data_IF_365981741081
#
_entry.id   IF_365981741081
#
_cell.length_a   1.000
_cell.length_b   1.000
_cell.length_c   1.000
_cell.angle_alpha   90.00
_cell.angle_beta   90.00
_cell.angle_gamma   90.00
#
_symmetry.space_group_name_H-M   'P 1'
#
loop_
_entity.id
_entity.type
_entity.pdbx_description
1 polymer ?
#
# COMPACT_ATOMS: atom_id res chain seq x y z
N UNK A 1 21.04 -13.25 15.89
CA UNK A 1 22.11 -13.27 15.93
C UNK A 1 22.01 -11.31 16.29
N UNK A 2 22.55 -10.75 17.36
CA UNK A 2 21.97 -9.66 17.55
C UNK A 2 23.35 -8.64 16.43
N UNK A 3 23.09 -8.36 15.60
CA UNK A 3 24.22 -7.79 14.90
C UNK A 3 25.03 -6.68 15.59
N UNK A 4 26.34 -6.86 16.06
CA UNK A 4 27.10 -6.65 16.91
C UNK A 4 27.50 -4.94 16.03
N UNK A 5 27.99 -4.36 17.06
CA UNK A 5 27.91 -2.98 16.62
C UNK A 5 29.02 -2.56 15.22
N UNK A 6 30.30 -3.56 15.34
CA UNK A 6 31.18 -3.91 14.45
C UNK A 6 30.36 -4.05 13.11
N UNK A 7 28.99 -4.73 12.74
CA UNK A 7 28.40 -4.40 11.55
C UNK A 7 28.02 -2.97 10.95
N UNK A 8 27.93 -1.96 11.81
CA UNK A 8 27.65 -0.72 11.01
C UNK A 8 28.25 -0.02 10.97
N UNK A 9 29.68 -0.46 10.94
CA UNK A 9 30.85 0.44 10.60
C UNK A 9 31.14 0.15 9.10
N UNK A 10 30.97 -1.17 8.50
CA UNK A 10 30.90 -1.87 7.67
C UNK A 10 29.98 -2.02 6.67
N UNK A 11 28.98 -1.19 7.00
CA UNK A 11 27.62 -0.96 5.61
C UNK A 11 28.02 -0.37 4.38
N UNK A 12 28.14 -1.29 3.35
CA UNK A 12 28.35 -0.52 2.36
C UNK A 12 27.12 0.15 1.84
N UNK A 13 26.39 1.37 2.02
CA UNK A 13 25.14 2.07 2.07
C UNK A 13 24.96 2.17 0.68
N UNK A 14 24.23 1.56 -0.06
CA UNK A 14 24.10 1.80 -1.61
C UNK A 14 22.90 2.93 -1.14
N UNK A 15 23.42 3.82 -2.60
CA UNK A 15 22.50 5.30 -2.98
C UNK A 15 20.99 4.03 -3.32
N UNK A 16 20.07 4.08 -2.30
CA UNK A 16 18.79 3.68 -2.72
C UNK A 16 18.14 4.79 -3.00
N UNK A 17 18.12 5.92 -3.14
CA UNK A 17 17.78 6.96 -4.65
C UNK A 17 17.59 6.73 -5.98
N UNK A 18 18.73 6.30 -6.41
CA UNK A 18 19.46 5.96 -7.34
C UNK A 18 18.74 5.00 -8.19
N UNK A 19 18.95 3.97 -6.99
CA UNK A 19 18.78 2.23 -7.15
C UNK A 19 17.42 1.29 -6.42
N UNK A 20 16.84 1.99 -7.41
CA UNK A 20 15.09 1.73 -7.89
C UNK A 20 14.42 0.54 -8.94
N UNK A 21 13.53 0.10 -8.60
CA UNK A 21 12.73 -0.77 -9.45
C UNK A 21 11.42 0.64 -10.18
N UNK A 22 11.15 0.34 -11.42
CA UNK A 22 10.10 1.29 -11.93
C UNK A 22 8.86 0.51 -12.23
N UNK A 23 7.80 0.99 -12.10
CA UNK A 23 6.50 0.01 -11.83
C UNK A 23 5.22 1.01 -13.21
N UNK A 24 5.17 0.79 -14.18
CA UNK A 24 4.47 1.53 -15.25
C UNK A 24 3.01 1.07 -14.91
N UNK A 25 2.09 1.85 -15.58
CA UNK A 25 0.86 1.75 -15.96
C UNK A 25 0.81 1.83 -17.38
N UNK A 26 0.28 0.88 -18.09
CA UNK A 26 0.24 0.50 -19.52
C UNK A 26 -0.68 1.43 -20.40
N UNK A 27 -2.16 1.86 -19.60
CA UNK A 27 -2.68 2.74 -20.77
C UNK A 27 -2.19 4.23 -20.57
N UNK A 28 -0.99 4.86 -20.02
CA UNK A 28 -0.53 6.26 -20.42
C UNK A 28 0.82 5.91 -21.53
N UNK A 29 0.95 7.16 -21.80
CA UNK A 29 2.31 7.35 -22.33
C UNK A 29 3.52 7.82 -21.74
N UNK A 30 4.69 7.43 -22.23
CA UNK A 30 6.16 7.93 -21.76
C UNK A 30 6.09 9.17 -21.67
N UNK A 31 6.70 9.92 -20.73
CA UNK A 31 6.92 9.63 -19.66
C UNK A 31 5.99 9.22 -18.28
N UNK A 32 4.65 10.18 -19.07
CA UNK A 32 3.45 9.98 -18.04
C UNK A 32 2.83 8.73 -17.60
N UNK A 33 4.01 7.73 -17.59
CA UNK A 33 3.23 6.28 -16.99
C UNK A 33 3.98 5.62 -16.11
N UNK A 34 4.70 6.42 -15.68
CA UNK A 34 5.37 5.72 -14.17
C UNK A 34 4.27 5.87 -12.85
N UNK A 35 4.02 4.40 -12.17
CA UNK A 35 2.57 4.74 -11.65
C UNK A 35 3.58 4.78 -10.17
N UNK A 36 4.70 3.93 -9.90
CA UNK A 36 5.84 4.26 -8.55
C UNK A 36 6.84 3.52 -8.97
N UNK A 37 8.05 4.01 -7.64
CA UNK A 37 9.12 3.16 -7.63
C UNK A 37 9.08 2.78 -6.74
N UNK A 38 9.95 1.60 -6.29
CA UNK A 38 10.76 0.61 -5.02
C UNK A 38 12.22 0.65 -4.73
N UNK A 39 12.58 0.81 -4.01
CA UNK A 39 13.92 0.54 -3.47
C UNK A 39 14.48 -0.85 -3.83
N UNK A 40 16.04 -1.06 -4.42
CA UNK A 40 16.18 -2.59 -4.43
C UNK A 40 16.81 -2.91 -3.05
N UNK A 41 16.02 -3.54 -2.19
CA UNK A 41 16.81 -4.02 -1.05
C UNK A 41 16.68 -5.48 -0.77
N UNK A 42 15.89 -6.26 -1.39
CA UNK A 42 16.01 -7.51 -1.68
C UNK A 42 17.21 -8.32 -2.05
N UNK A 43 17.74 -9.38 -1.61
CA UNK A 43 19.19 -9.87 -2.14
C UNK A 43 18.33 -11.55 -2.61
N UNK A 44 18.74 -11.25 -3.99
CA UNK A 44 18.50 -12.12 -5.13
C UNK A 44 19.95 -13.02 -5.01
N UNK A 45 19.50 -14.29 -4.49
CA UNK A 45 20.90 -15.44 -4.68
C UNK A 45 21.01 -15.88 -5.30
N UNK A 46 20.17 -16.28 -6.78
CA UNK A 46 20.44 -16.86 -8.09
C UNK A 46 20.84 -15.74 -8.63
N UNK A 47 20.40 -14.56 -8.39
CA UNK A 47 21.04 -13.55 -9.94
C UNK A 47 22.20 -12.73 -9.20
N UNK A 48 22.80 -12.86 -7.78
CA UNK A 48 23.62 -12.38 -7.03
C UNK A 48 23.25 -10.70 -7.20
N UNK A 49 22.51 -10.57 -6.89
CA UNK A 49 22.18 -8.75 -6.89
C UNK A 49 20.39 -8.59 -6.18
N UNK A 50 21.02 -7.07 -6.18
CA UNK A 50 19.40 -6.60 -5.26
C UNK A 50 18.62 -6.43 -6.24
N UNK A 51 17.15 -6.09 -5.10
CA UNK A 51 15.63 -6.17 -6.19
C UNK A 51 14.79 -5.58 -4.95
N UNK A 52 13.56 -6.18 -5.80
CA UNK A 52 12.14 -5.97 -4.59
C UNK A 52 11.39 -7.30 -4.49
N UNK A 53 11.32 -7.49 -3.52
CA UNK A 53 10.34 -9.11 -3.38
C UNK A 53 9.09 -8.66 -4.66
N UNK A 54 8.78 -10.25 -5.11
CA UNK A 54 7.79 -10.01 -6.16
C UNK A 54 6.42 -9.59 -5.35
N UNK A 55 5.76 -10.63 -4.47
CA UNK A 55 4.58 -10.34 -4.11
C UNK A 55 4.66 -9.36 -2.77
N UNK A 56 5.48 -8.68 -2.88
CA UNK A 56 5.04 -7.31 -2.11
C UNK A 56 4.74 -6.51 -2.76
N UNK A 57 5.95 -5.83 -4.47
CA UNK A 57 5.46 -5.64 -5.26
C UNK A 57 4.06 -5.75 -5.86
N UNK A 58 3.97 -7.05 -6.41
CA UNK A 58 2.30 -7.19 -7.21
C UNK A 58 1.26 -6.82 -6.05
N UNK A 59 1.31 -6.95 -5.01
CA UNK A 59 0.44 -6.94 -3.90
C UNK A 59 -0.18 -5.05 -3.51
N UNK A 60 1.28 -4.38 -3.73
CA UNK A 60 1.17 -2.79 -3.75
C UNK A 60 0.80 -2.42 -5.37
N UNK A 61 0.97 -2.89 -6.27
CA UNK A 61 0.34 -2.41 -7.69
C UNK A 61 -1.20 -3.15 -7.30
N UNK A 62 -1.70 -4.48 -6.90
CA UNK A 62 -3.37 -4.19 -6.97
C UNK A 62 -3.61 -3.75 -6.16
N UNK A 63 -3.52 -3.01 -4.66
CA UNK A 63 -3.90 -2.52 -4.14
C UNK A 63 -4.09 -0.94 -4.42
N UNK A 64 -3.15 -0.54 -5.08
CA UNK A 64 -3.40 0.89 -5.82
C UNK A 64 -3.97 0.91 -6.94
N UNK A 65 -4.12 -0.69 -7.98
CA UNK A 65 -5.83 -0.45 -8.72
C UNK A 65 -6.18 -1.21 -8.31
N UNK A 66 -6.74 -0.79 -7.41
CA UNK A 66 -8.37 -1.19 -6.41
C UNK A 66 -8.45 -2.60 -6.64
N UNK A 67 -7.86 -3.05 -5.79
CA UNK A 67 -7.27 -4.59 -5.23
C UNK A 67 -7.48 -5.47 -6.58
N UNK A 68 -6.72 -5.02 -7.70
CA UNK A 68 -6.52 -6.13 -8.66
C UNK A 68 -6.38 -7.35 -8.52
N UNK A 69 -6.63 -7.97 -7.49
CA UNK A 69 -5.85 -9.03 -7.22
C UNK A 69 -5.79 -10.48 -7.98
N UNK A 70 -7.18 -10.70 -8.89
CA UNK A 70 -6.80 -11.57 -9.14
C UNK A 70 -7.10 -11.70 -10.87
N UNK A 71 -7.04 -10.63 -11.18
CA UNK A 71 -6.94 -10.07 -12.29
C UNK A 71 -5.52 -9.51 -12.62
N UNK A 72 -4.88 -8.54 -11.54
CA UNK A 72 -3.85 -8.26 -11.52
C UNK A 72 -2.73 -8.73 -12.12
N UNK A 73 -1.52 -8.55 -12.99
CA UNK A 73 -0.24 -8.90 -13.47
C UNK A 73 0.59 -7.93 -13.38
N UNK A 74 2.27 -8.60 -13.27
CA UNK A 74 3.36 -7.89 -13.54
C UNK A 74 3.87 -8.80 -14.51
N UNK A 75 4.53 -7.70 -15.94
CA UNK A 75 5.15 -8.10 -17.16
C UNK A 75 6.24 -7.47 -16.91
N UNK A 76 7.50 -8.24 -18.01
CA UNK A 76 8.77 -7.97 -18.04
C UNK A 76 8.86 -6.72 -19.03
N UNK A 77 7.38 -6.56 -20.18
CA UNK A 77 7.41 -5.65 -21.02
C UNK A 77 6.22 -4.90 -20.79
N UNK A 78 6.22 -3.93 -22.27
CA UNK A 78 5.16 -2.84 -22.19
C UNK A 78 4.38 -3.54 -22.62
N UNK A 79 4.26 -4.47 -23.56
CA UNK A 79 2.96 -5.20 -24.34
C UNK A 79 2.16 -6.20 -23.05
N UNK A 80 2.61 -6.81 -21.89
CA UNK A 80 2.18 -8.06 -21.08
C UNK A 80 2.38 -9.13 -21.64
N UNK A 81 3.38 -9.33 -22.88
CA UNK A 81 3.93 -10.78 -22.99
C UNK A 81 4.38 -11.49 -22.60
N UNK A 82 5.57 -11.11 -21.78
CA UNK A 82 6.28 -11.76 -20.56
C UNK A 82 5.79 -11.84 -19.03
N UNK A 83 4.93 -12.13 -18.38
CA UNK A 83 4.11 -12.18 -16.98
C UNK A 83 5.39 -12.88 -16.45
N UNK A 84 5.57 -12.36 -15.10
CA UNK A 84 6.24 -12.60 -14.04
C UNK A 84 5.15 -14.19 -13.24
N UNK A 85 5.70 -15.40 -13.33
CA UNK A 85 5.41 -16.39 -12.66
C UNK A 85 6.33 -16.52 -11.17
N UNK A 86 5.37 -16.88 -10.17
CA UNK A 86 6.33 -17.73 -9.00
C UNK A 86 6.39 -16.99 -7.83
N UNK A 87 5.66 -16.37 -7.05
CA UNK A 87 5.85 -16.16 -5.71
C UNK A 87 7.00 -15.51 -5.19
N UNK A 88 7.99 -16.48 -5.17
CA UNK A 88 9.22 -16.40 -3.81
C UNK A 88 10.60 -15.66 -4.60
N UNK A 89 10.15 -14.57 -5.75
CA UNK A 89 10.85 -14.48 -6.66
C UNK A 89 11.34 -13.51 -6.22
N UNK A 90 12.77 -12.78 -6.08
CA UNK A 90 13.15 -11.19 -6.63
C UNK A 90 13.16 -10.62 -7.62
N UNK A 91 12.28 -9.37 -8.08
CA UNK A 91 12.44 -8.47 -9.24
C UNK A 91 13.49 -8.02 -9.21
N UNK A 92 14.58 -8.28 -10.58
CA UNK A 92 15.93 -7.88 -10.76
C UNK A 92 15.80 -6.92 -11.91
N UNK A 93 15.05 -6.81 -12.62
CA UNK A 93 14.91 -5.65 -13.56
C UNK A 93 14.93 -3.79 -13.73
N UNK A 94 15.11 -3.57 -14.08
CA UNK A 94 14.96 -2.04 -14.00
C UNK A 94 13.37 -1.58 -13.86
N UNK A 95 12.91 -2.15 -15.11
CA UNK A 95 11.33 -1.43 -15.95
C UNK A 95 10.44 -2.60 -15.10
N UNK A 96 8.94 -2.40 -14.82
CA UNK A 96 8.28 -3.66 -14.77
C UNK A 96 6.83 -3.09 -15.45
N UNK A 97 5.77 -3.56 -15.98
CA UNK A 97 4.51 -3.04 -16.05
C UNK A 97 3.50 -3.81 -15.22
N UNK A 98 2.45 -3.33 -14.77
CA UNK A 98 1.53 -3.86 -14.12
C UNK A 98 -0.31 -3.64 -14.92
N UNK A 99 -0.35 -5.05 -15.41
CA UNK A 99 -1.83 -5.00 -16.16
C UNK A 99 -2.91 -5.22 -15.25
N UNK A 100 -4.11 -5.26 -15.91
CA UNK A 100 -5.20 -5.58 -15.47
C UNK A 100 -6.18 -6.16 -16.06
N UNK A 101 -6.32 -7.56 -15.90
CA UNK A 101 -7.26 -7.88 -17.32
C UNK A 101 -8.47 -7.53 -17.57
N UNK A 102 -8.75 -7.62 -18.72
CA UNK A 102 -9.81 -6.46 -19.44
C UNK A 102 -10.49 -4.84 -18.92
N UNK A 103 -8.88 -3.86 -18.86
CA UNK A 103 -8.55 -2.84 -18.83
C UNK A 103 -7.15 -2.42 -18.64
N UNK A 104 -6.43 -2.05 -20.03
CA UNK A 104 -5.74 -1.51 -20.47
C UNK A 104 -5.54 0.15 -19.73
N UNK A 105 -6.51 0.39 -19.47
CA UNK A 105 -6.27 1.80 -18.65
C UNK A 105 -7.51 1.97 -17.29
N UNK A 106 -7.06 1.04 -16.44
CA UNK A 106 -7.38 0.75 -14.82
C UNK A 106 -7.36 2.03 -14.21
N UNK A 107 -8.41 2.23 -13.20
CA UNK A 107 -8.52 3.43 -12.48
C UNK A 107 -7.19 3.15 -11.36
N UNK A 108 -6.78 4.23 -11.02
CA UNK A 108 -5.62 4.24 -9.56
C UNK A 108 -7.02 5.02 -8.51
N UNK A 109 -6.28 3.87 -7.19
CA UNK A 109 -6.98 4.69 -6.35
C UNK A 109 -6.07 5.78 -5.67
N UNK A 110 -6.76 6.77 -5.83
CA UNK A 110 -5.74 8.94 -5.64
C UNK A 110 -5.34 8.82 -4.20
N UNK A 111 -6.15 8.37 -3.04
CA UNK A 111 -5.80 8.25 -1.83
C UNK A 111 -6.33 6.99 -0.79
N UNK A 112 -5.86 6.82 0.29
CA UNK A 112 -6.41 5.79 1.40
C UNK A 112 -7.73 6.26 1.81
N UNK A 113 -8.26 7.51 2.16
CA UNK A 113 -9.21 7.77 2.27
C UNK A 113 -10.57 7.14 0.99
N UNK A 114 -10.18 7.26 -0.33
CA UNK A 114 -10.78 7.07 -1.57
C UNK A 114 -10.81 5.62 -1.74
N UNK A 115 -9.74 4.29 -0.73
CA UNK A 115 -9.52 2.95 -1.03
C UNK A 115 -11.26 2.46 -0.31
N UNK A 116 -11.01 1.63 -0.81
CA UNK A 116 -12.14 0.31 -0.14
C UNK A 116 -10.98 -1.09 0.25
N UNK A 117 -11.35 -1.41 1.72
CA UNK A 117 -11.23 -2.36 2.38
C UNK A 117 -11.68 -3.47 1.54
N UNK A 118 -10.81 -4.40 1.23
CA UNK A 118 -10.98 -5.97 0.50
C UNK A 118 -11.40 -6.64 1.88
N UNK A 119 -12.45 -6.60 2.50
CA UNK A 119 -13.20 -7.81 3.41
C UNK A 119 -13.24 -8.81 2.86
N UNK A 120 -12.86 -10.19 3.18
CA UNK A 120 -12.69 -11.77 3.32
C UNK A 120 -12.27 -11.89 1.86
N UNK A 121 -11.20 -10.95 1.18
CA UNK A 121 -10.87 -10.56 -0.56
C UNK A 121 -9.15 -10.37 0.02
N UNK A 122 -8.37 -10.54 0.74
CA UNK A 122 -6.72 -10.25 1.29
C UNK A 122 -5.93 -11.66 0.46
N UNK A 123 -5.55 -11.20 -0.11
CA UNK A 123 -4.61 -12.41 -0.77
C UNK A 123 -4.09 -13.21 0.46
N UNK A 124 -4.34 -14.61 -0.62
CA UNK A 124 -3.57 -15.95 0.31
C UNK A 124 -2.56 -15.75 1.14
N UNK A 125 -1.27 -15.19 0.44
CA UNK A 125 -0.13 -15.28 1.11
C UNK A 125 0.33 -14.02 2.14
N UNK A 126 -1.06 -13.68 2.54
CA UNK A 126 -1.29 -12.61 3.19
C UNK A 126 -1.81 -13.29 4.52
N UNK A 127 -1.04 -14.04 5.10
CA UNK A 127 -1.39 -15.26 6.64
C UNK A 127 -1.85 -14.15 7.56
N UNK A 128 -2.06 -14.62 8.92
CA UNK A 128 -2.43 -14.04 9.70
C UNK A 128 -0.90 -14.64 10.38
N UNK A 129 -0.84 -13.09 11.15
CA UNK A 129 0.87 -13.63 12.08
C UNK A 129 0.39 -14.68 13.04
N UNK A 130 1.31 -15.36 13.52
CA UNK A 130 1.44 -16.19 14.27
C UNK A 130 1.99 -15.74 15.51
N UNK A 131 1.23 -15.33 16.99
CA UNK A 131 1.82 -15.10 18.20
C UNK A 131 2.37 -16.23 18.91
N UNK A 132 3.68 -16.25 19.20
CA UNK A 132 4.30 -17.29 19.94
C UNK A 132 3.74 -17.34 21.46
N UNK A 133 3.48 -17.92 21.95
CA UNK A 133 3.18 -17.97 23.57
C UNK A 133 3.96 -17.64 24.36
N UNK A 134 3.43 -16.19 25.32
CA UNK A 134 4.16 -15.58 25.73
C UNK A 134 4.96 -14.42 25.25
N UNK A 135 4.93 -14.14 24.24
CA UNK A 135 5.19 -12.79 23.31
C UNK A 135 5.68 -12.08 24.40
N UNK A 136 7.12 -10.73 25.00
CA UNK A 136 6.68 -9.86 25.85
C UNK A 136 6.01 -8.55 25.43
N UNK A 137 5.10 -8.16 26.32
CA UNK A 137 3.98 -7.56 25.65
C UNK A 137 4.61 -5.88 25.26
N UNK A 138 5.70 -5.72 26.09
CA UNK A 138 6.68 -4.40 26.39
C UNK A 138 7.58 -4.02 25.60
N UNK A 139 7.89 -4.74 24.35
CA UNK A 139 9.12 -4.45 23.81
C UNK A 139 9.07 -3.91 22.11
N UNK A 140 9.70 -3.19 21.82
CA UNK A 140 9.92 -2.74 20.08
C UNK A 140 9.90 -4.30 19.05
N UNK A 141 8.61 -4.16 18.77
CA UNK A 141 8.69 -5.26 17.79
C UNK A 141 9.42 -5.80 16.62
N UNK A 142 10.49 -4.83 16.54
CA UNK A 142 11.30 -5.05 15.45
C UNK A 142 13.17 -5.19 16.06
N UNK A 143 13.25 -4.79 17.27
CA UNK A 143 14.58 -4.69 17.96
C UNK A 143 14.22 -5.43 19.02
N UNK A 144 13.38 -5.92 19.55
CA UNK A 144 13.03 -6.70 21.12
C UNK A 144 13.72 -5.72 22.28
N UNK A 145 13.99 -4.28 21.35
CA UNK A 145 14.53 -3.65 22.69
C UNK A 145 13.16 -3.10 24.13
N UNK A 146 13.35 -3.08 25.38
CA UNK A 146 12.53 -2.68 26.50
C UNK A 146 12.38 -1.11 27.02
N UNK A 147 13.03 -0.40 26.05
CA UNK A 147 13.60 1.38 26.48
C UNK A 147 13.31 2.00 25.15
N UNK A 148 12.10 3.29 25.14
CA UNK A 148 12.45 4.25 24.50
C UNK A 148 11.49 3.98 23.40
N UNK A 149 10.67 3.12 23.50
CA UNK A 149 9.78 2.47 22.20
C UNK A 149 7.76 3.32 22.72
N UNK A 150 7.41 3.65 21.55
CA UNK A 150 6.10 4.21 21.67
C UNK A 150 5.01 3.15 20.88
N UNK A 151 3.69 3.53 21.06
CA UNK A 151 2.87 2.68 20.67
C UNK A 151 1.79 3.31 19.66
N UNK A 152 2.40 2.54 18.23
CA UNK A 152 2.08 2.64 17.16
C UNK A 152 1.12 2.27 16.33
N UNK A 153 0.06 3.46 15.49
CA UNK A 153 -1.36 3.32 15.18
C UNK A 153 -1.06 1.81 13.56
N UNK A 154 -1.20 1.00 13.36
CA UNK A 154 -1.07 0.24 12.18
C UNK A 154 -2.64 1.38 11.22
N UNK A 155 -3.37 1.35 11.66
CA UNK A 155 -4.64 2.26 10.77
C UNK A 155 -4.22 4.18 11.52
N UNK A 156 -3.46 4.33 10.98
CA UNK A 156 -3.27 5.85 11.58
C UNK A 156 -4.30 6.57 12.22
N UNK A 157 -4.11 7.53 13.59
CA UNK A 157 -5.72 8.46 13.80
C UNK A 157 -6.41 9.00 12.68
N UNK A 158 -5.68 9.81 12.25
CA UNK A 158 -6.24 10.83 11.32
C UNK A 158 -7.03 10.08 10.33
N UNK A 159 -7.12 8.49 9.85
CA UNK A 159 -8.02 7.73 9.43
C UNK A 159 -9.03 7.29 10.07
N UNK A 160 -9.95 7.51 10.85
CA UNK A 160 -10.37 7.67 11.59
C UNK A 160 -12.17 7.49 10.93
N UNK A 161 -12.07 8.66 10.28
CA UNK A 161 -13.37 8.07 8.92
C UNK A 161 -13.21 7.12 8.20
N UNK A 162 -11.89 7.01 7.85
CA UNK A 162 -12.19 5.54 6.69
C UNK A 162 -12.04 4.26 7.53
N UNK A 163 -11.89 4.27 8.95
CA UNK A 163 -11.67 3.13 9.32
C UNK A 163 -13.53 2.73 10.11
N UNK A 164 -14.27 3.90 10.04
CA UNK A 164 -15.64 3.76 10.29
C UNK A 164 -16.58 3.60 9.00
N UNK A 165 -16.09 4.16 8.01
CA UNK A 165 -16.18 3.95 6.39
C UNK A 165 -16.38 2.09 5.89
N UNK A 166 -15.17 1.85 6.18
CA UNK A 166 -14.73 0.62 5.70
C UNK A 166 -15.48 -0.79 6.84
N UNK A 167 -15.74 -0.13 8.39
CA UNK A 167 -16.38 -1.10 8.88
C UNK A 167 -15.32 -2.06 9.89
N UNK A 168 -14.10 -1.30 9.69
CA UNK A 168 -13.04 -2.20 10.28
C UNK A 168 -13.27 -2.31 11.90
N UNK A 169 -14.02 -1.93 12.97
CA UNK A 169 -14.36 -2.37 14.15
C UNK A 169 -14.99 -3.73 14.18
N UNK A 170 -14.79 -4.36 12.78
CA UNK A 170 -15.13 -5.76 12.51
C UNK A 170 -13.82 -6.94 13.09
N UNK A 171 -12.80 -6.02 12.78
CA UNK A 171 -11.63 -7.26 13.37
C UNK A 171 -10.96 -7.08 14.74
N UNK A 172 -10.31 -7.46 15.11
CA UNK A 172 -8.99 -6.92 16.51
C UNK A 172 -10.24 -7.73 17.73
N UNK A 173 -10.09 -6.97 18.89
CA UNK A 173 -10.32 -7.70 19.91
C UNK A 173 -11.67 -7.43 20.45
N UNK A 174 -12.50 -6.47 18.93
CA UNK A 174 -14.15 -6.20 19.50
C UNK A 174 -14.16 -4.93 19.93
N UNK A 175 -13.17 -4.42 20.52
CA UNK A 175 -13.56 -2.65 21.07
C UNK A 175 -14.13 -2.48 20.04
N UNK A 176 -14.16 -2.08 18.83
CA UNK A 176 -14.64 -1.48 17.34
C UNK A 176 -14.86 -0.03 17.37
N UNK A 177 -13.24 0.11 18.15
CA UNK A 177 -12.58 1.34 18.02
C UNK A 177 -11.06 1.44 17.16
N UNK A 178 -10.38 2.95 16.94
CA UNK A 178 -8.95 2.69 16.37
C UNK A 178 -8.13 2.14 17.41
N UNK A 179 -8.72 2.33 18.61
CA UNK A 179 -8.00 2.10 19.78
C UNK A 179 -7.59 0.23 20.04
N UNK A 180 -8.32 -0.23 19.34
CA UNK A 180 -7.94 -1.67 19.73
C UNK A 180 -6.81 -2.10 19.75
N UNK A 181 -6.17 -2.96 20.88
CA UNK A 181 -5.31 -3.45 21.06
C UNK A 181 -4.39 -3.86 19.66
N UNK A 182 -5.21 -4.36 19.10
CA UNK A 182 -4.35 -5.56 17.48
C UNK A 182 -4.30 -4.07 16.34
N UNK A 183 -4.67 -2.97 16.78
CA UNK A 183 -4.32 -2.45 15.65
C UNK A 183 -2.98 -1.09 16.46
N UNK A 184 -2.51 -1.70 17.70
CA UNK A 184 -1.31 -1.35 17.72
C UNK A 184 0.18 -1.87 17.40
N UNK A 185 1.28 -1.42 17.48
CA UNK A 185 2.09 -2.02 16.85
C UNK A 185 3.24 -1.39 17.88
N UNK A 186 4.03 -2.36 19.27
CA UNK A 186 4.84 -1.26 19.85
C UNK A 186 6.09 -1.11 19.04
N UNK A 187 7.03 -0.02 18.62
CA UNK A 187 7.90 0.44 18.24
C UNK A 187 8.87 1.94 18.57
N UNK A 188 10.32 1.46 18.67
CA UNK A 188 11.53 2.30 19.16
C UNK A 188 11.32 3.82 18.36
N UNK A 189 11.47 4.78 19.23
CA UNK A 189 11.36 6.09 19.04
C UNK A 189 11.45 6.20 16.97
N UNK A 190 12.68 6.15 16.79
CA UNK A 190 13.30 6.32 15.09
C UNK A 190 12.46 5.28 14.08
N UNK A 191 11.95 4.00 15.05
CA UNK A 191 11.32 3.10 14.30
C UNK A 191 9.92 4.20 13.66
N UNK A 192 9.00 4.36 14.81
CA UNK A 192 8.05 4.61 15.15
C UNK A 192 7.84 6.10 13.96
N UNK A 193 9.14 6.97 14.21
CA UNK A 193 9.10 8.51 12.93
C UNK A 193 8.99 7.43 11.58
N UNK A 194 9.85 6.65 11.18
CA UNK A 194 10.14 6.63 9.86
C UNK A 194 8.47 5.59 9.26
N UNK A 195 7.94 4.65 10.16
CA UNK A 195 6.59 4.29 10.40
C UNK A 195 6.02 5.55 10.02
N UNK A 196 5.72 6.15 10.16
CA UNK A 196 4.03 7.10 10.37
C UNK A 196 4.65 7.48 9.00
N UNK A 197 5.79 7.55 8.36
CA UNK A 197 6.48 8.50 7.34
C UNK A 197 6.38 7.76 5.90
N UNK A 198 5.57 6.75 6.14
CA UNK A 198 5.79 5.45 4.89
C UNK A 198 6.96 5.30 4.50
N UNK A 199 7.92 4.95 5.20
CA UNK A 199 9.29 4.57 4.84
C UNK A 199 10.00 3.18 4.94
N UNK A 200 8.76 2.55 5.56
CA UNK A 200 8.36 0.57 5.75
C UNK A 200 7.49 0.77 5.54
N UNK A 201 7.06 -0.50 5.69
CA UNK A 201 5.84 -1.53 5.92
C UNK A 201 5.70 -2.64 6.84
N UNK A 202 5.06 -3.34 7.48
CA UNK A 202 5.30 -4.98 7.13
C UNK A 202 4.87 -5.94 6.38
N UNK A 203 5.58 -6.71 5.95
CA UNK A 203 4.54 -7.58 4.95
C UNK A 203 5.13 -8.86 5.47
N UNK A 204 4.71 -9.98 4.74
CA UNK A 204 4.96 -11.67 5.12
C UNK A 204 5.94 -11.67 3.83
N UNK A 205 6.47 -12.32 3.89
CA UNK A 205 7.58 -12.93 2.43
C UNK A 205 7.61 -14.74 3.61
N UNK A 206 7.21 -15.02 1.93
CA UNK A 206 7.17 -16.99 1.78
C UNK A 206 8.92 -17.09 1.83
N UNK A 207 8.88 -18.29 2.62
CA UNK A 207 10.11 -18.46 2.61
C UNK A 207 9.98 -20.34 2.77
N UNK A 208 10.38 -21.15 1.98
CA UNK A 208 10.78 -22.62 1.58
C UNK A 208 11.97 -22.84 2.60
N UNK A 209 10.65 -23.66 3.72
CA UNK A 209 11.72 -24.83 4.63
C UNK A 209 12.42 -25.61 3.98
N UNK A 210 13.60 -26.03 4.25
CA UNK A 210 14.56 -27.46 3.87
C UNK A 210 13.88 -28.66 3.78
N UNK A 211 11.96 -28.33 3.98
CA UNK A 211 11.14 -29.94 4.46
C UNK A 211 10.62 -29.70 2.50
N UNK A 212 10.75 -28.38 1.89
CA UNK A 212 9.62 -28.20 0.95
C UNK A 212 8.27 -27.52 1.11
N UNK A 213 8.29 -27.10 2.83
CA UNK A 213 6.72 -26.41 3.15
C UNK A 213 7.26 -24.85 3.27
N UNK A 214 6.12 -24.34 2.56
CA UNK A 214 5.90 -22.87 2.68
C UNK A 214 5.97 -22.31 4.49
N UNK A 215 6.85 -21.27 4.46
CA UNK A 215 6.13 -20.78 5.82
C UNK A 215 6.22 -19.39 5.43
N UNK A 216 5.37 -18.48 6.38
CA UNK A 216 5.77 -17.22 6.38
C UNK A 216 6.26 -16.39 7.35
N UNK A 217 6.88 -15.63 7.26
CA UNK A 217 7.31 -14.83 8.47
C UNK A 217 7.17 -13.44 7.80
N UNK A 218 6.33 -12.07 8.86
CA UNK A 218 6.24 -10.90 8.33
C UNK A 218 7.48 -10.23 8.89
N UNK A 219 7.96 -9.66 8.14
CA UNK A 219 9.51 -8.58 7.88
C UNK A 219 9.06 -7.23 7.47
N UNK A 220 9.95 -6.57 8.43
CA UNK A 220 10.15 -4.90 8.12
C UNK A 220 10.20 -4.79 6.39
N UNK A 221 9.59 -4.18 5.74
CA UNK A 221 10.34 -3.82 4.24
C UNK A 221 10.18 -2.70 4.12
N UNK A 222 11.70 -2.38 3.31
CA UNK A 222 11.42 -0.62 2.99
C UNK A 222 11.20 0.08 1.16
N UNK A 223 10.10 0.80 1.57
CA UNK A 223 9.52 0.89 0.83
C UNK A 223 9.99 2.41 -0.31
N UNK A 224 10.31 3.11 0.66
CA UNK A 224 10.90 4.41 0.45
C UNK A 224 13.05 4.04 0.38
N UNK A 225 13.58 4.78 -0.44
CA UNK A 225 14.92 4.95 -0.31
C UNK A 225 15.56 6.04 0.19
N UNK A 226 15.10 7.13 0.45
CA UNK A 226 15.47 8.34 1.50
C UNK A 226 16.81 7.93 2.22
N UNK A 227 16.73 7.05 3.19
CA UNK A 227 17.19 7.02 4.83
C UNK A 227 18.08 5.44 3.80
N UNK A 228 19.32 5.45 3.67
CA UNK A 228 19.72 4.29 3.05
C UNK A 228 20.46 3.48 4.11
N UNK A 229 20.83 3.70 5.34
CA UNK A 229 21.64 3.51 6.42
C UNK A 229 20.16 2.61 7.22
N UNK A 230 19.49 3.16 7.22
CA UNK A 230 18.03 2.93 7.80
C UNK A 230 17.65 1.39 7.23
N UNK A 231 17.75 1.30 6.04
CA UNK A 231 17.57 0.18 5.11
C UNK A 231 18.58 -0.90 5.52
N UNK A 232 19.96 -0.67 5.33
CA UNK A 232 20.89 -1.40 5.63
C UNK A 232 20.81 -2.28 7.02
N UNK A 233 20.29 -1.45 8.01
CA UNK A 233 20.42 -1.96 9.44
C UNK A 233 18.62 -2.86 9.68
N UNK A 234 17.62 -2.40 9.07
CA UNK A 234 16.24 -3.05 9.22
C UNK A 234 15.60 -3.77 8.30
N UNK A 235 16.01 -3.61 7.16
CA UNK A 235 15.21 -4.22 5.95
C UNK A 235 15.70 -5.95 6.08
N UNK A 236 14.28 -6.69 6.13
CA UNK A 236 14.07 -7.70 6.34
C UNK A 236 14.71 -8.20 8.04
N UNK A 237 14.32 -7.56 8.38
CA UNK A 237 14.21 -7.54 9.78
C UNK A 237 13.36 -8.54 10.03
N UNK A 238 12.79 -9.43 11.16
CA UNK A 238 11.78 -10.35 11.44
C UNK A 238 10.90 -9.36 12.35
N UNK A 239 9.61 -9.76 12.33
CA UNK A 239 8.88 -8.98 13.45
C UNK A 239 8.34 -10.16 14.52
N UNK A 240 9.62 -9.50 15.86
CA UNK A 240 9.07 -10.42 16.72
C UNK A 240 7.93 -10.82 17.50
N UNK A 241 6.96 -10.08 17.56
CA UNK A 241 5.81 -9.28 18.33
C UNK A 241 4.62 -8.72 17.24
N UNK A 242 3.64 -9.79 17.30
CA UNK A 242 2.65 -9.28 16.71
C UNK A 242 1.12 -9.73 17.21
N UNK A 243 -0.11 -9.29 17.24
CA UNK A 243 -0.78 -9.81 18.33
C UNK A 243 -2.01 -10.43 17.30
N UNK A 244 -1.79 -11.74 17.25
CA UNK A 244 -3.18 -12.61 16.94
C UNK A 244 -4.51 -11.59 16.90
N UNK A 245 -4.95 -11.44 15.32
CA UNK A 245 -6.12 -10.31 14.87
C UNK A 245 -5.36 -9.29 14.37
N UNK A 246 -4.48 -9.00 14.27
CA UNK A 246 -3.83 -7.59 13.33
C UNK A 246 -3.89 -7.89 11.88
N UNK A 247 -4.42 -8.80 11.25
CA UNK A 247 -3.96 -9.36 10.29
C UNK A 247 -4.42 -8.43 9.38
N UNK A 248 -5.62 -7.81 9.31
CA UNK A 248 -6.43 -6.80 8.23
C UNK A 248 -6.29 -5.23 8.59
N UNK A 249 -5.98 -5.32 9.93
CA UNK A 249 -4.79 -4.31 10.48
C UNK A 249 -3.35 -3.39 10.13
N UNK A 250 -2.55 -5.07 9.84
CA UNK A 250 -1.85 -4.55 8.41
C UNK A 250 -1.56 -4.73 7.21
N UNK A 251 -2.64 -5.13 6.86
CA UNK A 251 -2.67 -5.18 5.30
C UNK A 251 -3.26 -3.70 5.27
N UNK A 252 -4.55 -3.28 5.97
CA UNK A 252 -4.66 -1.89 5.96
C UNK A 252 -3.38 -0.67 5.56
N UNK A 253 -2.10 -1.07 6.88
CA UNK A 253 -1.24 -0.37 7.00
C UNK A 253 0.19 -0.16 5.64
N UNK A 254 -0.24 -1.48 5.03
CA UNK A 254 0.73 -1.73 4.02
C UNK A 254 -0.14 -0.75 2.86
N UNK A 255 -1.54 -0.96 2.36
CA UNK A 255 -2.26 -0.30 1.44
C UNK A 255 -2.13 1.13 1.83
N UNK A 256 -1.51 1.65 2.97
CA UNK A 256 -1.85 3.33 3.65
C UNK A 256 -0.15 3.74 2.96
N UNK A 257 0.34 2.85 3.18
CA UNK A 257 2.08 3.01 2.57
C UNK A 257 2.00 3.32 0.73
N UNK A 258 1.57 2.31 0.73
CA UNK A 258 1.82 1.75 -0.87
C UNK A 258 1.00 2.79 -1.70
N UNK A 259 -0.32 3.10 -1.24
CA UNK A 259 -1.23 4.27 -2.06
C UNK A 259 -0.66 5.28 -1.83
N UNK A 260 0.24 6.25 -0.62
CA UNK A 260 0.94 7.07 -0.47
C UNK A 260 2.38 7.02 -1.87
N UNK A 261 2.80 6.05 -2.33
CA UNK A 261 4.19 6.14 -3.38
C UNK A 261 3.00 6.70 -5.02
N UNK A 262 1.86 6.62 -5.17
CA UNK A 262 1.37 7.04 -6.34
C UNK A 262 1.04 8.85 -6.58
N UNK A 263 1.41 9.32 -5.34
CA UNK A 263 1.06 10.78 -5.61
C UNK A 263 1.90 11.47 -6.56
N UNK A 264 2.71 11.11 -6.87
CA UNK A 264 3.97 11.89 -8.26
C UNK A 264 2.70 12.07 -9.39
N UNK A 265 2.43 9.86 -9.76
CA UNK A 265 1.77 10.01 -11.00
C UNK A 265 0.55 10.86 -11.16
N UNK A 266 -0.05 10.86 -10.15
CA UNK A 266 -1.60 11.76 -9.81
C UNK A 266 -1.29 13.41 -10.16
N UNK A 267 -0.09 13.51 -9.67
CA UNK A 267 0.35 15.14 -10.03
C UNK A 267 1.21 15.49 -11.04
N UNK A 268 1.21 14.27 -12.32
CA UNK A 268 1.95 14.57 -13.16
C UNK A 268 1.62 15.85 -14.41
N UNK A 269 0.60 16.67 -13.84
CA UNK A 269 0.18 17.17 -15.22
C UNK A 269 -0.82 17.30 -15.99
N UNK A 270 -1.35 15.57 -16.07
CA UNK A 270 -2.29 15.34 -16.93
C UNK A 270 -3.60 14.38 -16.01
N UNK A 271 -4.73 14.51 -16.65
CA UNK A 271 -5.58 14.05 -16.09
C UNK A 271 -5.35 12.11 -15.92
N UNK A 272 -6.48 11.77 -14.87
CA UNK A 272 -5.90 10.29 -14.42
C UNK A 272 -7.76 9.81 -14.13
N UNK A 273 -7.60 8.63 -14.67
CA UNK A 273 -8.80 7.62 -14.21
C UNK A 273 -8.58 7.28 -12.66
N UNK A 274 -9.49 7.43 -11.82
CA UNK A 274 -9.57 7.43 -10.32
C UNK A 274 -10.33 6.40 -9.96
N UNK A 275 -10.60 5.62 -8.89
CA UNK A 275 -11.32 4.72 -8.11
C UNK A 275 -11.36 5.43 -6.93
N UNK A 276 -12.70 5.84 -6.60
CA UNK A 276 -13.42 6.65 -5.42
C UNK A 276 -14.16 5.68 -4.68
N UNK A 277 -13.83 5.26 -3.45
CA UNK A 277 -14.75 4.38 -2.59
C UNK A 277 -15.90 5.33 -2.31
N UNK A 278 -17.04 5.76 -1.56
CA UNK A 278 -18.42 6.27 -1.60
C UNK A 278 -19.58 5.07 -0.95
N UNK A 279 -20.07 6.25 -0.04
CA UNK A 279 -21.13 5.62 0.83
C UNK A 279 -22.13 6.91 0.73
N UNK A 280 -23.02 6.40 0.02
CA UNK A 280 -24.05 7.46 -0.16
C UNK A 280 -25.74 7.04 -0.15
N UNK A 281 -26.70 8.09 0.26
CA UNK A 281 -27.83 7.18 0.22
C UNK A 281 -28.50 7.20 -0.89
N UNK A 282 -29.75 6.28 -1.78
CA UNK A 282 -29.95 6.06 -2.96
C UNK A 282 -30.21 7.70 -3.30
N UNK A 283 -30.32 8.11 -4.74
CA UNK A 283 -30.88 8.99 -5.06
C UNK A 283 -32.42 9.40 -5.18
N UNK A 284 -33.47 10.40 -4.21
CA UNK A 284 -34.92 10.06 -4.43
C UNK A 284 -34.90 10.24 -2.64
N UNK A 285 -36.49 10.52 -2.39
CA UNK A 285 -37.31 11.21 -1.61
C UNK A 285 -37.74 9.74 -1.06
N UNK A 286 -37.14 8.46 -1.41
CA UNK A 286 -37.99 6.88 -1.01
C UNK A 286 -36.70 6.78 -0.22
N UNK A 287 -37.19 6.75 1.35
CA UNK A 287 -36.97 6.24 2.96
C UNK A 287 -35.48 6.25 2.49
N UNK A 288 -34.92 6.62 4.03
CA UNK A 288 -33.34 6.36 4.36
C UNK A 288 -32.86 5.12 4.94
N UNK A 289 -33.53 4.50 4.45
CA UNK A 289 -32.97 2.88 4.81
C UNK A 289 -31.74 2.26 3.72
N UNK A 290 -31.36 2.70 2.87
CA UNK A 290 -30.32 2.12 1.89
C UNK A 290 -29.03 2.90 1.39
N UNK A 291 -28.36 3.16 2.54
CA UNK A 291 -27.01 3.58 2.29
C UNK A 291 -26.63 2.06 1.43
N UNK A 292 -25.55 2.54 -0.06
CA UNK A 292 -24.97 2.45 -0.74
C UNK A 292 -23.46 2.31 -0.88
N UNK A 293 -22.97 1.38 -0.45
CA UNK A 293 -21.74 1.55 -0.82
C UNK A 293 -21.09 1.03 -2.28
N UNK A 294 -20.39 1.97 -2.69
CA UNK A 294 -19.56 1.67 -4.24
C UNK A 294 -18.41 2.21 -4.05
N UNK A 295 -17.54 1.38 -5.27
CA UNK A 295 -16.41 2.12 -6.19
C UNK A 295 -17.06 2.81 -7.28
N UNK A 296 -16.81 4.06 -6.91
CA UNK A 296 -16.70 5.18 -8.55
C UNK A 296 -15.54 5.07 -9.16
N UNK A 297 -15.81 4.96 -10.54
CA UNK A 297 -14.54 5.28 -11.37
C UNK A 297 -15.09 6.74 -12.23
N UNK A 298 -13.75 7.52 -12.24
CA UNK A 298 -13.73 8.78 -12.48
C UNK A 298 -12.74 9.29 -13.02
N UNK A 299 -13.12 10.20 -13.85
CA UNK A 299 -11.64 10.71 -14.94
C UNK A 299 -11.56 11.83 -14.35
N UNK A 300 -10.08 12.45 -13.24
CA UNK A 300 -10.25 13.67 -13.25
C UNK A 300 -9.43 14.48 -13.91
N UNK A 301 -9.63 15.73 -14.42
CA UNK A 301 -8.55 16.67 -15.10
C UNK A 301 -7.17 17.36 -14.10
N UNK A 302 -5.93 17.83 -14.52
CA UNK A 302 -4.66 17.42 -13.86
C UNK A 302 -5.14 19.27 -12.56
N UNK A 303 -6.18 19.94 -13.08
CA UNK A 303 -6.35 20.92 -11.73
C UNK A 303 -6.97 20.01 -11.06
N UNK A 304 -8.05 19.52 -11.01
CA UNK A 304 -8.83 18.84 -10.03
C UNK A 304 -7.88 17.97 -9.22
N UNK A 305 -7.36 17.11 -9.98
CA UNK A 305 -6.27 16.15 -8.64
C UNK A 305 -5.21 16.81 -8.49
N UNK A 306 -4.44 18.19 -8.87
CA UNK A 306 -3.99 19.02 -8.32
C UNK A 306 -4.47 19.45 -6.99
N UNK A 307 -5.76 20.20 -7.57
CA UNK A 307 -6.24 20.60 -5.75
C UNK A 307 -7.38 19.52 -5.28
N UNK A 308 -7.45 18.35 -5.16
CA UNK A 308 -7.98 17.19 -4.47
C UNK A 308 -6.74 16.36 -3.78
N UNK A 309 -5.76 16.51 -4.58
CA UNK A 309 -4.39 15.24 -4.22
C UNK A 309 -3.06 15.98 -4.14
N UNK A 310 -2.97 16.82 -4.73
CA UNK A 310 -1.62 17.78 -4.46
C UNK A 310 -1.34 18.27 -3.25
N UNK A 311 -1.91 18.66 -2.47
CA UNK A 311 -1.55 18.46 -1.07
C UNK A 311 -0.26 18.24 -0.50
N UNK A 312 0.90 18.81 -0.17
CA UNK A 312 1.59 18.09 0.53
C UNK A 312 1.79 17.41 2.04
N UNK A 313 1.63 16.75 2.75
CA UNK A 313 1.87 15.97 3.52
C UNK A 313 2.58 16.16 4.77
N UNK A 314 2.02 17.35 5.76
CA UNK A 314 1.70 17.99 6.55
C UNK A 314 1.05 18.61 7.33
N UNK A 315 0.21 18.52 8.00
CA UNK A 315 -0.34 18.87 9.40
C UNK A 315 -1.58 20.06 8.67
N UNK A 316 -2.46 19.88 7.95
CA UNK A 316 -3.68 20.96 7.94
C UNK A 316 -4.71 19.86 6.67
N UNK A 317 -5.45 19.55 7.57
CA UNK A 317 -6.75 19.42 6.56
C UNK A 317 -7.24 20.67 6.34
N UNK A 318 -7.19 21.29 5.29
CA UNK A 318 -8.51 21.98 4.50
C UNK A 318 -9.56 20.85 4.72
N UNK A 319 -10.77 21.72 4.73
CA UNK A 319 -12.16 20.92 5.22
C UNK A 319 -12.06 20.27 3.65
N UNK A 320 -11.75 19.14 3.68
CA UNK A 320 -11.65 18.67 2.38
C UNK A 320 -13.73 18.12 1.72
N UNK A 321 -14.26 18.05 3.31
CA UNK A 321 -15.93 17.71 2.88
C UNK A 321 -16.24 18.97 1.51
N UNK A 322 -15.70 20.39 1.82
CA UNK A 322 -16.34 21.12 1.08
C UNK A 322 -16.18 21.51 -0.76
N UNK A 323 -14.78 20.84 -0.56
CA UNK A 323 -14.27 20.26 -2.17
C UNK A 323 -14.71 18.55 -2.56
N UNK A 324 -15.18 18.43 -2.25
CA UNK A 324 -16.30 17.27 -2.78
C UNK A 324 -17.70 17.51 -2.49
N UNK A 325 -17.82 18.39 -1.89
CA UNK A 325 -19.33 18.64 -1.78
C UNK A 325 -19.73 18.97 -3.25
N UNK A 326 -18.73 20.27 -3.16
CA UNK A 326 -19.12 21.07 -4.80
C UNK A 326 -18.68 20.62 -5.93
N UNK A 327 -17.73 19.37 -6.09
CA UNK A 327 -18.01 18.18 -7.35
C UNK A 327 -19.12 17.88 -8.29
N UNK A 328 -19.73 19.10 -8.13
CA UNK A 328 -21.36 18.98 -9.28
C UNK A 328 -21.15 18.50 -10.27
N UNK A 329 -22.23 17.67 -11.36
CA UNK A 329 -21.56 16.28 -11.73
C UNK A 329 -21.82 17.63 -13.16
N UNK A 330 -21.00 16.71 -13.82
CA UNK A 330 -20.65 16.69 -14.91
C UNK A 330 -21.04 15.53 -16.23
N UNK A 331 -22.76 15.22 -16.24
CA UNK A 331 -23.15 13.99 -16.47
C UNK A 331 -22.20 13.76 -18.34
N UNK A 332 -21.36 13.48 -18.46
CA UNK A 332 -21.13 12.99 -20.24
C UNK A 332 -22.67 12.37 -20.56
N UNK A 333 -23.70 13.45 -21.08
CA UNK A 333 -24.80 12.41 -21.68
C UNK A 333 -24.40 11.88 -23.18
N UNK A 334 -24.45 10.51 -22.89
CA UNK A 334 -23.98 9.81 -24.56
C UNK A 334 -24.95 10.53 -25.34
N UNK A 335 -24.58 11.55 -26.19
CA UNK A 335 -24.39 11.71 -27.82
C UNK A 335 -26.29 11.51 -28.33
N UNK A 336 -26.62 12.77 -28.29
CA UNK A 336 -27.64 13.22 -28.78
C UNK A 336 -27.55 13.05 -30.72
N UNK A 337 -27.67 11.92 -30.98
CA UNK A 337 -28.06 11.62 -32.61
C UNK A 337 -29.34 12.36 -33.28
N UNK A 338 -28.94 13.96 -33.87
CA UNK A 338 -29.58 14.61 -34.16
C UNK A 338 -29.72 14.20 -35.46
N UNK A 339 -30.66 13.48 -35.93
CA UNK A 339 -30.72 12.91 -37.54
C UNK A 339 -32.01 14.35 -37.50
N UNK A 340 -31.12 15.42 -38.69
CA UNK A 340 -31.73 16.04 -39.45
C UNK A 340 -32.13 15.72 -41.19
N UNK A 341 -33.51 15.89 -41.54
CA UNK A 341 -33.43 14.81 -43.14
C UNK A 341 -33.31 15.51 -43.89
#
# INVERSE_FOLDING_TARGET
MPRSLSAVSSLEVKNLNDDQIRFYHPGYPKPLNLLFCLPRVDYSREDNVYGVYHLTALTACQIIANNAFEKGQLAKDSKGKNLITGDDKVLVERDYWFFVEGNERYPVVPSFKDWEFPHDRLPSWWIAPACPPGSPTRRCAITNTSYAFTWAHLIPKDEQQWFNKNGMGLYGGGSRTLDDQHNFLPLKADLYVCFDQCVFALVPKLNRTQNGELSSQYVLHVLDGRESEFAALYHSRPVESLVSGSREYLFARFAWAAISLVKPFLSSGVGRRVARFRVRAPDGDGEEEHLRAEMQTVFLDSKKLETLYGGGGSRKSAHFEDLYANDEWDEEEPGRTEMEG
#
